data_IF_161677554226
#
_entry.id   IF_161677554226
#
_cell.length_a   1.000
_cell.length_b   1.000
_cell.length_c   1.000
_cell.angle_alpha   90.00
_cell.angle_beta   90.00
_cell.angle_gamma   90.00
#
_symmetry.space_group_name_H-M   'P 1'
#
loop_
_entity.id
_entity.type
_entity.pdbx_description
1 polymer ?
#
# COMPACT_ATOMS: atom_id res chain seq x y z
N UNK A 1 -21.83 -11.22 -9.10
CA UNK A 1 -21.81 -9.98 -9.27
C UNK A 1 -21.92 -9.27 -7.51
N UNK A 2 -22.94 -9.68 -7.28
CA UNK A 2 -23.26 -9.56 -5.59
C UNK A 2 -22.31 -9.73 -5.08
N UNK A 3 -21.38 -10.65 -4.59
CA UNK A 3 -20.88 -11.52 -3.68
C UNK A 3 -19.19 -10.32 -3.96
N UNK A 4 -19.44 -9.74 -5.28
CA UNK A 4 -17.85 -9.06 -5.21
C UNK A 4 -18.01 -7.58 -4.71
N UNK A 5 -19.51 -7.39 -4.96
CA UNK A 5 -19.81 -5.88 -4.47
C UNK A 5 -20.21 -5.60 -3.09
N UNK A 6 -20.44 -7.37 -2.26
CA UNK A 6 -20.80 -6.91 -0.82
C UNK A 6 -18.68 -7.22 -0.50
N UNK A 7 -17.76 -7.78 -0.85
CA UNK A 7 -16.37 -7.69 -0.41
C UNK A 7 -15.93 -6.29 -1.06
N UNK A 8 -16.42 -5.80 -2.26
CA UNK A 8 -15.65 -4.29 -2.13
C UNK A 8 -16.68 -2.83 -2.06
N UNK A 9 -17.65 -3.45 -0.62
CA UNK A 9 -18.11 -2.44 0.07
C UNK A 9 -18.29 -2.57 1.74
N UNK A 10 -16.71 -2.32 1.76
CA UNK A 10 -16.11 -2.21 3.05
C UNK A 10 -17.23 -0.36 3.76
N UNK A 11 -17.32 -0.78 5.08
CA UNK A 11 -18.00 0.97 5.11
C UNK A 11 -17.05 2.30 5.09
N UNK A 12 -15.90 1.97 4.71
CA UNK A 12 -15.14 3.42 4.10
C UNK A 12 -15.68 3.21 2.50
N UNK A 13 -16.39 3.24 1.41
CA UNK A 13 -16.25 3.19 0.77
C UNK A 13 -15.10 3.25 -0.56
N UNK A 14 -15.07 2.87 -1.36
CA UNK A 14 -13.69 2.87 -2.36
C UNK A 14 -13.58 4.48 -2.56
N UNK A 15 -14.38 4.84 -2.94
CA UNK A 15 -14.25 6.78 -3.32
C UNK A 15 -13.52 7.21 -1.95
N UNK A 16 -13.58 7.22 -1.02
CA UNK A 16 -13.17 7.58 0.16
C UNK A 16 -11.36 7.30 -0.02
N UNK A 17 -11.54 5.88 -0.27
CA UNK A 17 -9.91 5.51 -0.68
C UNK A 17 -8.66 6.08 -1.43
N UNK A 18 -9.90 6.06 -2.78
CA UNK A 18 -9.41 6.89 -3.87
C UNK A 18 -9.12 8.51 -3.82
N UNK A 19 -9.73 8.73 -2.73
CA UNK A 19 -10.18 10.31 -2.55
C UNK A 19 -9.09 10.86 -1.77
N UNK A 20 -8.32 10.06 -0.56
CA UNK A 20 -7.74 10.23 0.15
C UNK A 20 -6.34 10.14 -0.72
N UNK A 21 -6.31 8.61 -1.18
CA UNK A 21 -4.69 8.68 -2.09
C UNK A 21 -4.62 10.13 -3.49
N UNK A 22 -5.51 10.41 -3.81
CA UNK A 22 -5.68 11.42 -4.99
C UNK A 22 -4.79 12.73 -4.20
N UNK A 23 -5.47 13.06 -2.58
CA UNK A 23 -5.01 14.11 -1.88
C UNK A 23 -3.89 13.81 -1.25
N UNK A 24 -3.47 12.73 -1.44
CA UNK A 24 -2.03 12.26 -1.21
C UNK A 24 -1.29 12.65 -1.97
N UNK A 25 -1.66 12.55 -3.25
CA UNK A 25 -0.53 12.31 -4.56
C UNK A 25 -0.59 14.06 -4.65
N UNK A 26 -1.48 14.76 -4.85
CA UNK A 26 -1.50 15.60 -5.01
C UNK A 26 -0.38 17.08 -4.00
N UNK A 27 -1.07 16.73 -2.72
CA UNK A 27 0.18 17.09 -1.53
C UNK A 27 1.33 16.60 -1.85
N UNK A 28 1.71 15.69 -1.86
CA UNK A 28 3.18 15.24 -2.12
C UNK A 28 3.79 16.28 -3.38
N UNK A 29 3.12 16.73 -4.57
CA UNK A 29 3.93 17.16 -5.30
C UNK A 29 3.78 18.47 -5.17
N UNK A 30 2.43 19.10 -4.65
CA UNK A 30 2.60 20.62 -4.15
C UNK A 30 3.77 20.54 -3.01
N UNK A 31 4.02 20.19 -2.10
CA UNK A 31 5.47 19.95 -1.01
C UNK A 31 6.61 20.34 -1.59
N UNK A 32 6.72 19.03 -2.67
CA UNK A 32 7.89 19.36 -3.65
C UNK A 32 8.44 20.31 -4.53
N UNK A 33 6.96 20.86 -4.89
CA UNK A 33 7.31 22.50 -5.88
C UNK A 33 7.56 23.40 -4.70
N UNK A 34 6.83 23.43 -3.36
CA UNK A 34 6.97 24.90 -2.56
C UNK A 34 8.15 24.63 -1.64
N UNK A 35 8.94 23.51 -0.93
CA UNK A 35 9.64 23.42 -0.04
C UNK A 35 11.15 23.68 -0.44
N UNK A 36 11.90 24.96 -0.24
CA UNK A 36 13.00 25.22 -0.49
C UNK A 36 13.95 24.49 0.39
N UNK A 37 13.51 24.10 1.93
CA UNK A 37 14.71 23.06 2.62
C UNK A 37 14.08 21.94 2.52
N UNK A 38 15.72 21.17 2.46
CA UNK A 38 15.70 19.35 2.68
C UNK A 38 14.98 18.99 4.30
N UNK A 39 15.42 19.93 5.12
CA UNK A 39 14.88 19.40 6.32
C UNK A 39 12.96 19.25 6.43
N UNK A 40 12.39 20.56 5.94
CA UNK A 40 10.55 20.88 5.81
C UNK A 40 10.65 19.86 5.36
N UNK A 41 10.87 19.32 4.20
CA UNK A 41 10.19 18.38 3.15
C UNK A 41 10.54 16.80 4.13
N UNK A 42 11.60 16.53 4.78
CA UNK A 42 11.71 15.05 5.21
C UNK A 42 10.73 15.33 6.05
N UNK A 43 9.88 16.61 6.98
CA UNK A 43 9.12 16.22 8.52
C UNK A 43 7.57 16.28 7.74
N UNK A 44 7.83 16.94 6.41
CA UNK A 44 6.16 16.81 5.86
C UNK A 44 6.02 15.58 4.66
N UNK A 45 6.92 14.76 4.47
CA UNK A 45 7.06 13.65 3.71
C UNK A 45 6.86 12.69 4.88
N UNK A 46 7.39 12.63 6.33
CA UNK A 46 7.50 11.81 7.04
C UNK A 46 5.62 11.64 7.86
N UNK A 47 5.58 13.25 8.01
CA UNK A 47 4.02 13.32 8.50
C UNK A 47 2.81 12.64 7.25
N UNK A 48 2.92 12.89 6.00
CA UNK A 48 1.84 12.19 5.15
C UNK A 48 2.41 10.73 5.09
N UNK A 49 3.73 9.72 5.19
CA UNK A 49 3.57 8.62 5.37
C UNK A 49 3.18 8.29 6.37
N UNK A 50 3.00 8.61 7.99
CA UNK A 50 2.02 8.27 8.98
C UNK A 50 0.86 8.21 8.84
N UNK A 51 0.44 9.23 8.27
CA UNK A 51 -1.15 9.86 8.22
C UNK A 51 -1.37 8.87 7.06
N UNK A 52 -0.95 8.55 5.83
CA UNK A 52 -1.07 7.12 5.14
C UNK A 52 -1.07 5.98 5.66
N UNK A 53 -0.11 5.58 6.22
CA UNK A 53 -0.22 4.49 7.09
C UNK A 53 -1.47 3.92 8.10
N UNK A 54 -1.73 5.54 8.32
CA UNK A 54 -3.23 5.39 9.77
C UNK A 54 -4.09 5.04 8.63
N UNK A 55 -4.30 5.32 7.65
CA UNK A 55 -5.56 5.30 6.74
C UNK A 55 -5.33 3.87 6.40
N UNK A 56 -4.51 3.31 5.80
CA UNK A 56 -4.48 1.86 5.88
C UNK A 56 -4.39 1.24 6.25
N UNK A 57 -4.95 1.38 7.96
CA UNK A 57 -4.70 0.57 8.96
C UNK A 57 -6.44 0.81 9.28
N UNK A 58 -6.66 2.07 9.13
CA UNK A 58 -8.53 2.35 9.19
C UNK A 58 -9.12 1.37 8.00
N UNK A 59 -8.54 1.72 6.99
CA UNK A 59 -9.04 0.44 5.72
C UNK A 59 -8.81 -0.65 5.89
N UNK A 60 -7.95 -1.55 6.57
CA UNK A 60 -7.71 -2.93 6.11
C UNK A 60 -8.16 -3.55 7.61
N UNK A 61 -7.94 -2.55 8.50
CA UNK A 61 -8.34 -3.46 9.86
C UNK A 61 -9.54 -3.28 10.61
N UNK A 62 -9.89 -1.71 10.92
CA UNK A 62 -10.32 -1.37 11.75
C UNK A 62 -12.26 -0.99 10.93
N UNK A 63 -11.89 -0.79 9.53
CA UNK A 63 -13.54 -0.76 9.47
C UNK A 63 -13.54 -2.26 8.10
N UNK A 64 -12.56 -3.03 8.30
CA UNK A 64 -12.86 -4.23 7.57
C UNK A 64 -13.71 -5.15 9.00
N UNK A 65 -15.01 -5.81 8.04
CA UNK A 65 -15.90 -6.52 9.03
C UNK A 65 -15.19 -7.84 9.53
N UNK A 66 -15.81 -8.53 11.17
CA UNK A 66 -15.53 -9.45 11.48
C UNK A 66 -15.55 -10.90 10.77
N UNK A 67 -14.84 -11.79 10.38
CA UNK A 67 -14.82 -12.62 9.68
C UNK A 67 -14.67 -13.74 11.36
N UNK A 68 -16.04 -14.69 11.16
CA UNK A 68 -15.33 -15.97 12.15
C UNK A 68 -14.42 -16.97 12.12
N UNK A 69 -13.43 -17.31 12.27
CA UNK A 69 -12.85 -18.14 12.06
C UNK A 69 -10.83 -17.80 11.99
N UNK A 70 -10.41 -17.73 12.83
CA UNK A 70 -8.91 -17.78 12.89
C UNK A 70 -8.23 -18.56 11.90
N UNK A 71 -7.40 -18.06 10.85
CA UNK A 71 -6.69 -18.68 10.25
C UNK A 71 -5.57 -18.49 9.99
N UNK A 72 -4.54 -18.96 9.98
CA UNK A 72 -3.18 -18.57 9.65
C UNK A 72 -2.71 -19.46 8.36
N UNK A 73 -2.27 -18.71 7.32
CA UNK A 73 -2.26 -19.41 5.81
C UNK A 73 -0.56 -18.86 5.74
N UNK A 74 0.28 -20.01 5.96
CA UNK A 74 2.14 -19.67 5.97
C UNK A 74 2.79 -19.77 4.63
N UNK A 75 1.41 -20.88 3.81
CA UNK A 75 2.27 -21.26 2.55
C UNK A 75 2.16 -20.29 1.60
N UNK A 76 3.18 -19.41 0.80
CA UNK A 76 3.07 -18.74 -0.24
C UNK A 76 2.69 -19.01 -1.44
N UNK A 77 1.74 -18.28 -2.33
CA UNK A 77 1.33 -18.64 -3.44
C UNK A 77 -0.11 -19.82 -3.34
N UNK A 78 -0.30 -19.94 -2.36
CA UNK A 78 -0.96 -21.19 -2.00
C UNK A 78 -2.63 -20.87 -2.86
N UNK A 79 -2.94 -19.82 -3.23
CA UNK A 79 -3.80 -19.76 -3.77
C UNK A 79 -4.02 -19.20 -5.41
N UNK A 80 -2.58 -19.25 -6.17
CA UNK A 80 -2.24 -18.94 -7.27
C UNK A 80 -2.84 -19.76 -8.05
N UNK A 81 -2.93 -21.30 -7.62
CA UNK A 81 -3.61 -22.52 -8.69
C UNK A 81 -4.69 -22.06 -9.07
N UNK A 82 -5.81 -21.39 -7.78
CA UNK A 82 -6.83 -21.42 -8.38
C UNK A 82 -7.12 -20.28 -9.39
N UNK A 83 -6.29 -19.20 -9.23
CA UNK A 83 -6.30 -17.88 -9.95
C UNK A 83 -5.93 -18.61 -11.25
N UNK A 84 -4.94 -18.96 -11.42
CA UNK A 84 -4.75 -19.60 -12.89
C UNK A 84 -5.71 -20.73 -13.25
N UNK A 85 -6.06 -21.66 -12.94
CA UNK A 85 -6.98 -22.41 -13.36
C UNK A 85 -8.42 -22.25 -13.21
N UNK A 86 -9.19 -21.17 -12.44
CA UNK A 86 -10.71 -21.00 -12.38
C UNK A 86 -10.62 -19.91 -13.09
N UNK A 87 -11.16 -19.44 -14.71
CA UNK A 87 -11.39 -18.39 -15.19
C UNK A 87 -12.69 -17.29 -14.48
N UNK A 88 -13.02 -17.94 -13.63
CA UNK A 88 -14.42 -17.33 -13.13
C UNK A 88 -14.31 -16.83 -12.02
N UNK A 89 -12.62 -16.56 -11.31
CA UNK A 89 -12.17 -15.56 -9.96
C UNK A 89 -12.00 -14.77 -10.15
N UNK A 90 -12.20 -13.21 -10.29
CA UNK A 90 -11.63 -12.52 -10.72
C UNK A 90 -11.31 -11.92 -9.42
N UNK A 91 -11.99 -11.93 -8.14
CA UNK A 91 -11.70 -11.44 -6.45
C UNK A 91 -10.24 -11.76 -6.43
N UNK A 92 -9.70 -13.00 -6.30
CA UNK A 92 -8.74 -13.23 -5.94
C UNK A 92 -7.35 -12.16 -6.54
N UNK A 93 -7.32 -12.23 -7.81
CA UNK A 93 -6.63 -11.02 -8.50
C UNK A 93 -7.19 -9.79 -8.51
N UNK A 94 -8.02 -9.55 -7.94
CA UNK A 94 -8.40 -8.28 -7.71
C UNK A 94 -7.63 -7.50 -6.33
N UNK A 95 -7.35 -8.16 -5.19
CA UNK A 95 -7.10 -8.48 -4.22
C UNK A 95 -5.48 -8.26 -3.77
N UNK A 96 -5.12 -9.26 -4.87
CA UNK A 96 -3.70 -9.25 -5.04
C UNK A 96 -2.86 -7.56 -5.44
N UNK A 97 -3.66 -6.98 -6.53
CA UNK A 97 -3.68 -5.66 -7.24
C UNK A 97 -3.66 -5.21 -5.70
N UNK A 98 -5.09 -5.05 -5.35
CA UNK A 98 -5.60 -3.65 -4.53
C UNK A 98 -4.36 -3.61 -3.07
N UNK A 99 -3.55 -4.66 -3.04
CA UNK A 99 -2.90 -5.04 -1.95
C UNK A 99 -1.42 -4.68 -2.38
N UNK A 100 -1.01 -4.80 -3.34
CA UNK A 100 0.28 -4.34 -4.54
C UNK A 100 -0.24 -2.41 -4.33
N UNK A 101 -1.28 -2.32 -4.97
CA UNK A 101 -1.34 -0.82 -4.84
C UNK A 101 -1.78 -0.16 -3.92
N UNK A 102 -2.03 -0.48 -2.45
CA UNK A 102 -2.12 0.29 -0.94
C UNK A 102 -0.89 0.50 -0.83
N UNK A 103 0.06 -0.25 -1.13
CA UNK A 103 1.80 0.06 -0.52
C UNK A 103 2.58 0.76 -1.91
N UNK A 104 2.56 1.10 -3.17
CA UNK A 104 3.02 2.25 -3.71
C UNK A 104 2.93 3.14 -3.11
N UNK A 105 2.25 3.79 -2.47
CA UNK A 105 2.85 5.42 -1.83
C UNK A 105 3.41 5.11 -0.84
N UNK A 106 3.39 3.96 0.03
CA UNK A 106 4.44 3.96 0.70
C UNK A 106 5.84 4.04 0.57
N UNK A 107 5.67 3.31 -0.35
CA UNK A 107 7.64 3.04 -1.05
C UNK A 107 7.79 4.12 -1.96
N UNK A 108 7.14 5.24 -2.29
CA UNK A 108 7.36 6.45 -2.54
C UNK A 108 7.69 7.11 -1.84
N UNK A 109 6.38 7.47 -1.10
CA UNK A 109 7.14 8.23 0.37
C UNK A 109 8.70 8.45 0.86
N UNK A 110 8.82 6.78 1.05
CA UNK A 110 10.52 6.38 1.94
C UNK A 110 11.34 6.35 0.62
N UNK A 111 10.82 6.49 -0.90
CA UNK A 111 11.82 7.01 -1.78
C UNK A 111 12.42 8.94 -1.20
N UNK A 112 11.32 9.03 -0.95
CA UNK A 112 11.54 10.97 -1.30
C UNK A 112 12.22 11.20 0.05
N UNK A 113 11.67 10.66 1.16
CA UNK A 113 12.78 10.40 2.83
C UNK A 113 13.93 10.69 2.46
N UNK A 114 14.43 9.46 1.04
CA UNK A 114 15.77 9.16 0.90
C UNK A 114 16.20 7.95 1.55
N UNK A 115 15.43 6.89 1.72
CA UNK A 115 15.90 5.70 2.02
C UNK A 115 16.05 4.60 1.41
N UNK A 116 17.05 3.84 1.51
CA UNK A 116 17.45 2.85 0.06
C UNK A 116 16.66 1.36 0.13
N UNK A 117 16.65 1.20 -0.97
CA UNK A 117 15.90 -0.16 -1.27
C UNK A 117 15.48 -1.12 -0.41
N UNK A 118 16.67 -1.46 0.56
CA UNK A 118 16.75 -2.61 1.44
C UNK A 118 16.37 -2.27 2.44
N UNK A 119 16.68 -1.14 3.02
CA UNK A 119 15.30 -0.12 4.46
C UNK A 119 14.08 -0.27 3.61
N UNK A 120 13.53 -0.04 2.10
CA UNK A 120 12.60 0.28 2.11
C UNK A 120 11.51 -1.40 1.95
N UNK A 121 11.96 -1.63 1.23
CA UNK A 121 11.37 -3.62 1.68
C UNK A 121 11.46 -3.72 2.88
N UNK A 122 12.36 -3.76 4.54
CA UNK A 122 12.17 -4.36 5.37
C UNK A 122 11.23 -3.10 5.90
N UNK A 123 10.99 -2.32 5.75
CA UNK A 123 9.83 -1.31 6.21
C UNK A 123 8.51 -1.58 5.64
N UNK A 124 8.44 -1.76 4.69
CA UNK A 124 7.05 -2.26 3.99
C UNK A 124 6.99 -3.53 4.12
N UNK A 125 7.61 -4.82 4.86
CA UNK A 125 7.59 -5.68 5.21
C UNK A 125 6.90 -5.75 6.83
N UNK A 126 7.84 -4.61 7.50
CA UNK A 126 6.83 -4.91 8.77
C UNK A 126 5.69 -4.17 8.89
N UNK A 127 5.93 -3.32 8.15
CA UNK A 127 3.97 -2.50 8.37
C UNK A 127 3.17 -3.44 7.73
N UNK A 128 3.28 -4.65 6.95
CA UNK A 128 2.68 -5.65 6.97
C UNK A 128 2.46 -6.35 7.02
N UNK A 129 3.88 -7.01 7.95
CA UNK A 129 3.25 -7.44 8.94
C UNK A 129 2.26 -7.29 10.19
N UNK A 130 2.64 -6.53 10.94
CA UNK A 130 1.77 -5.66 11.62
C UNK A 130 0.39 -5.26 11.19
N UNK A 131 0.07 -5.12 10.01
CA UNK A 131 -1.21 -5.84 9.34
C UNK A 131 -1.95 -6.43 9.55
N UNK A 132 -1.23 -7.42 9.12
CA UNK A 132 -1.56 -9.09 9.18
C UNK A 132 -1.91 -9.53 10.37
N UNK A 133 -1.18 -9.57 11.54
CA UNK A 133 -1.17 -9.95 13.02
C UNK A 133 -2.23 -9.11 13.63
N UNK A 134 -2.74 -7.72 13.20
CA UNK A 134 -3.70 -6.97 13.48
C UNK A 134 -5.29 -7.45 13.29
N UNK A 135 -4.81 -7.87 12.29
CA UNK A 135 -6.44 -8.65 11.36
C UNK A 135 -6.17 -9.82 12.16
N UNK A 136 -5.30 -10.26 12.67
CA UNK A 136 -5.52 -11.90 13.18
C UNK A 136 -6.05 -11.77 14.79
N UNK A 137 -5.66 -10.39 15.35
CA UNK A 137 -5.97 -10.32 16.42
C UNK A 137 -7.15 -10.09 17.25
N UNK A 138 -8.02 -9.41 15.74
CA UNK A 138 -8.91 -8.50 15.84
C UNK A 138 -10.27 -9.44 14.98
N UNK A 139 -9.93 -10.45 14.54
CA UNK A 139 -10.66 -11.67 13.91
C UNK A 139 -11.59 -10.55 12.29
N UNK A 140 -10.38 -10.61 11.87
CA UNK A 140 -10.90 -9.27 10.98
C UNK A 140 -10.11 -9.64 9.34
N UNK A 141 -9.66 -11.21 9.30
CA UNK A 141 -9.02 -11.55 8.14
C UNK A 141 -8.35 -13.05 8.84
N UNK A 142 -7.70 -13.70 7.67
CA UNK A 142 -6.69 -14.40 7.39
C UNK A 142 -5.62 -13.68 7.84
N UNK A 143 -4.99 -14.37 8.66
CA UNK A 143 -3.04 -13.97 8.65
C UNK A 143 -2.19 -14.52 7.50
N UNK A 144 -2.27 -13.98 6.42
CA UNK A 144 -1.55 -14.66 4.99
C UNK A 144 -0.10 -14.05 4.47
N UNK A 145 1.16 -14.90 4.47
CA UNK A 145 2.01 -14.76 4.04
C UNK A 145 2.03 -14.29 2.17
N UNK A 146 1.24 -14.58 1.89
CA UNK A 146 0.96 -13.80 0.66
C UNK A 146 0.61 -12.36 0.62
N UNK A 147 -0.19 -11.63 1.78
CA UNK A 147 -0.79 -10.14 1.42
C UNK A 147 0.88 -9.55 2.40
N UNK A 148 1.70 -9.92 2.52
CA UNK A 148 3.05 -9.41 3.49
C UNK A 148 3.72 -9.21 1.52
N UNK A 149 4.09 -10.49 0.82
CA UNK A 149 4.85 -10.24 -0.16
C UNK A 149 4.17 -9.15 -1.48
N UNK A 150 2.85 -9.56 -1.49
CA UNK A 150 2.16 -8.11 -2.53
C UNK A 150 2.20 -7.17 -1.83
N UNK A 151 2.36 -6.63 -0.35
CA UNK A 151 2.57 -5.23 0.12
C UNK A 151 3.93 -5.06 0.27
N UNK A 152 5.23 -5.90 -0.02
CA UNK A 152 6.00 -5.60 0.08
C UNK A 152 6.25 -5.44 -1.47
N UNK A 153 6.11 -5.88 -2.76
CA UNK A 153 6.02 -5.82 -3.80
C UNK A 153 5.72 -3.92 -4.43
N UNK A 154 4.70 -4.27 -3.92
CA UNK A 154 3.72 -2.83 -3.81
C UNK A 154 4.61 -1.29 -3.38
N UNK A 155 5.64 -1.94 -2.24
CA UNK A 155 6.46 -0.77 -1.82
C UNK A 155 7.74 -0.88 -2.40
N UNK A 156 8.12 -1.46 -3.53
CA UNK A 156 9.44 -1.61 -4.40
C UNK A 156 8.74 -1.04 -5.32
N UNK A 157 7.73 -1.13 -5.71
CA UNK A 157 7.40 -0.57 -7.11
C UNK A 157 7.40 0.90 -7.23
N UNK A 158 6.60 1.41 -5.58
CA UNK A 158 5.99 2.54 -5.55
C UNK A 158 7.92 3.45 -5.45
N UNK A 159 8.92 2.76 -4.62
CA UNK A 159 10.14 2.91 -4.39
C UNK A 159 10.82 3.69 -6.13
N UNK A 160 10.77 2.44 -7.02
CA UNK A 160 11.36 2.19 -8.32
C UNK A 160 10.21 3.44 -9.40
N UNK A 161 8.89 4.14 -8.69
CA UNK A 161 8.68 4.86 -9.38
C UNK A 161 9.19 6.51 -9.09
N UNK A 162 9.25 6.50 -7.58
CA UNK A 162 9.83 7.83 -6.91
C UNK A 162 11.51 7.65 -7.71
N UNK A 163 12.27 6.67 -7.88
CA UNK A 163 13.26 6.62 -8.65
C UNK A 163 13.69 7.34 -10.19
N UNK A 164 12.40 6.61 -10.82
CA UNK A 164 11.94 7.31 -11.80
C UNK A 164 11.72 8.75 -12.10
N UNK A 165 10.96 9.03 -11.57
CA UNK A 165 10.36 10.37 -11.18
C UNK A 165 11.57 11.38 -10.50
N UNK A 166 12.89 10.86 -9.91
CA UNK A 166 13.85 11.65 -9.51
C UNK A 166 14.58 11.84 -10.71
N UNK A 167 14.69 10.59 -11.64
CA UNK A 167 15.67 11.25 -13.10
C UNK A 167 15.40 11.95 -14.18
N UNK A 168 14.02 11.73 -13.90
CA UNK A 168 12.99 12.99 -15.51
C UNK A 168 13.37 14.40 -14.60
N UNK A 169 13.49 14.15 -12.88
CA UNK A 169 13.45 15.93 -12.84
C UNK A 169 14.90 16.39 -12.96
N UNK A 170 15.86 15.51 -12.31
CA UNK A 170 17.03 15.80 -12.96
C UNK A 170 17.42 16.43 -14.59
N UNK A 171 17.02 15.73 -15.37
CA UNK A 171 17.03 15.50 -16.84
C UNK A 171 16.70 17.16 -17.20
N UNK A 172 15.05 17.18 -16.73
CA UNK A 172 14.01 18.97 -16.86
C UNK A 172 15.21 19.83 -16.68
N UNK A 173 15.90 19.94 -15.59
CA UNK A 173 17.05 20.61 -14.56
C UNK A 173 17.85 20.56 -15.27
N UNK A 174 18.56 19.46 -15.81
CA UNK A 174 19.96 19.94 -16.61
C UNK A 174 19.71 20.91 -17.95
N UNK A 175 18.71 20.36 -18.21
CA UNK A 175 18.10 21.18 -19.86
C UNK A 175 17.86 22.80 -19.74
N UNK A 176 17.66 23.13 -18.59
CA UNK A 176 17.41 24.88 -18.50
C UNK A 176 18.78 25.46 -17.37
#
# INVERSE_FOLDING_TARGET
MDEIYEWLNPRVSIEYILSSFLVLCVAIVVVMLMTKGKKMMRLVLGALLTEYYFLVICSTVICRPCHHGKRIELMPFWNYPDIWYRVDYPADLIEVLLNIALFIPIGLLLGGLGMKIKRTILIGMVLSVIIELSQFVNDKGLCETNDVIHNTIGCVVGYLCFCVLLKIHQACVAWR
#
